data_IF_930580458477
#
_entry.id   IF_930580458477
#
_cell.length_a   1.000
_cell.length_b   1.000
_cell.length_c   1.000
_cell.angle_alpha   90.00
_cell.angle_beta   90.00
_cell.angle_gamma   90.00
#
_symmetry.space_group_name_H-M   'P 1'
#
loop_
_entity.id
_entity.type
_entity.pdbx_description
1 polymer ?
#
# COMPACT_ATOMS: atom_id res chain seq x y z
N UNK A 1 -28.03 -2.75 -24.01
CA UNK A 1 -27.80 -2.48 -21.98
C UNK A 1 -26.11 -1.72 -21.82
N UNK A 2 -26.19 -0.54 -21.89
CA UNK A 2 -24.77 -0.14 -21.15
C UNK A 2 -24.32 -0.42 -20.18
N UNK A 3 -23.88 -1.45 -19.60
CA UNK A 3 -23.47 -1.15 -18.29
C UNK A 3 -22.62 -0.12 -17.80
N UNK A 4 -23.11 0.62 -17.12
CA UNK A 4 -22.37 1.72 -16.50
C UNK A 4 -21.46 1.27 -15.62
N UNK A 5 -19.80 1.44 -15.97
CA UNK A 5 -19.04 1.08 -15.36
C UNK A 5 -18.72 2.93 -14.50
N UNK A 6 -17.99 2.38 -12.95
CA UNK A 6 -17.66 3.70 -12.74
C UNK A 6 -16.30 4.38 -13.34
N UNK A 7 -15.85 5.20 -13.66
CA UNK A 7 -14.74 5.59 -13.86
C UNK A 7 -13.32 5.84 -12.66
N UNK A 8 -12.21 5.25 -13.54
CA UNK A 8 -11.18 4.78 -12.30
C UNK A 8 -11.25 5.79 -11.46
N UNK A 9 -11.40 7.30 -11.37
CA UNK A 9 -11.63 8.07 -10.22
C UNK A 9 -12.26 8.06 -9.51
N UNK A 10 -13.47 8.06 -9.69
CA UNK A 10 -14.61 7.80 -8.62
C UNK A 10 -14.48 6.42 -8.16
N UNK A 11 -14.03 4.98 -8.46
CA UNK A 11 -14.27 4.39 -7.25
C UNK A 11 -12.87 4.71 -6.47
N UNK A 12 -11.82 5.14 -7.05
CA UNK A 12 -10.54 5.24 -6.05
C UNK A 12 -10.87 6.53 -4.99
N UNK A 13 -11.43 7.56 -6.04
CA UNK A 13 -12.13 8.73 -4.79
C UNK A 13 -12.99 8.38 -3.42
N UNK A 14 -13.83 7.21 -4.24
CA UNK A 14 -15.14 6.70 -2.94
C UNK A 14 -13.89 6.16 -1.73
N UNK A 15 -13.16 5.26 -1.97
CA UNK A 15 -11.99 4.82 -1.42
C UNK A 15 -11.08 5.69 -0.50
N UNK A 16 -10.56 6.80 -1.20
CA UNK A 16 -9.93 7.98 -0.51
C UNK A 16 -11.13 8.80 0.31
N UNK A 17 -12.04 8.62 0.32
CA UNK A 17 -12.91 9.81 1.20
C UNK A 17 -13.48 8.23 2.40
N UNK A 18 -13.64 7.36 2.13
CA UNK A 18 -13.70 6.09 3.07
C UNK A 18 -12.68 6.31 4.16
N UNK A 19 -11.56 6.29 3.38
CA UNK A 19 -10.00 6.31 4.50
C UNK A 19 -10.07 7.29 5.53
N UNK A 20 -10.43 8.85 4.58
CA UNK A 20 -9.92 9.96 5.07
C UNK A 20 -11.13 10.73 5.88
N UNK A 21 -12.50 9.59 5.94
CA UNK A 21 -13.48 9.88 7.40
C UNK A 21 -12.95 8.98 8.12
N UNK A 22 -12.33 7.57 8.19
CA UNK A 22 -11.93 6.73 9.91
C UNK A 22 -10.53 7.23 9.98
N UNK A 23 -10.02 7.81 9.37
CA UNK A 23 -8.26 7.91 9.58
C UNK A 23 -7.83 9.31 8.70
N UNK A 24 -8.49 10.42 8.65
CA UNK A 24 -8.00 11.79 8.21
C UNK A 24 -7.63 12.42 9.42
N UNK A 25 -7.48 11.45 10.99
CA UNK A 25 -6.74 12.45 12.05
C UNK A 25 -6.16 11.52 12.60
N UNK A 26 -4.52 12.67 12.86
CA UNK A 26 -3.26 11.67 13.10
C UNK A 26 -2.76 10.75 12.04
N UNK A 27 -1.26 9.98 11.99
CA UNK A 27 -0.57 9.28 11.35
C UNK A 27 -1.98 8.19 10.75
N UNK A 28 -1.64 8.04 9.71
CA UNK A 28 -2.34 6.49 9.78
C UNK A 28 -1.61 5.60 8.57
N UNK A 29 -1.30 4.90 8.17
CA UNK A 29 -0.77 3.33 7.51
C UNK A 29 -2.27 2.13 6.43
N UNK A 30 -2.16 2.72 5.34
CA UNK A 30 -2.71 1.98 4.41
C UNK A 30 -2.16 1.25 3.99
N UNK A 31 -2.55 -0.04 3.73
CA UNK A 31 -1.95 -1.26 3.05
C UNK A 31 -2.30 -1.39 1.76
N UNK A 32 -2.36 -1.26 0.61
CA UNK A 32 -2.76 -2.00 -0.73
C UNK A 32 -1.90 -2.78 -1.55
N UNK A 33 -2.42 -4.44 -1.62
CA UNK A 33 -1.64 -5.26 -2.10
C UNK A 33 -2.51 -5.93 -2.59
N UNK A 34 -1.49 -7.09 -3.14
CA UNK A 34 -2.10 -7.97 -4.67
C UNK A 34 -1.47 -8.85 -5.40
N UNK A 35 -1.83 -9.85 -6.07
CA UNK A 35 -0.72 -10.82 -6.73
C UNK A 35 0.00 -9.98 -7.82
N UNK A 36 0.94 -10.62 -7.94
CA UNK A 36 1.75 -10.15 -9.38
C UNK A 36 1.08 -9.61 -10.68
N UNK A 37 1.09 -8.79 -11.15
CA UNK A 37 0.44 -8.42 -12.25
C UNK A 37 -1.19 -7.65 -12.02
N UNK A 38 -1.45 -8.02 -10.78
CA UNK A 38 -2.73 -6.73 -10.38
C UNK A 38 -3.01 -5.55 -10.36
N UNK A 39 -1.74 -4.88 -10.22
CA UNK A 39 -2.19 -3.44 -10.81
C UNK A 39 -2.11 -2.88 -9.47
N UNK A 40 -1.24 -3.70 -8.18
CA UNK A 40 -1.60 -3.31 -6.81
C UNK A 40 -0.91 -1.46 -6.56
N UNK A 41 0.50 -1.54 -6.99
CA UNK A 41 1.69 -0.48 -6.84
C UNK A 41 0.60 0.41 -7.70
N UNK A 42 0.31 0.83 -9.21
CA UNK A 42 -0.27 1.67 -9.75
C UNK A 42 -1.88 1.99 -9.12
N UNK A 43 -2.42 1.33 -8.83
CA UNK A 43 -3.52 1.34 -7.56
C UNK A 43 -2.86 2.25 -6.23
N UNK A 44 -2.07 2.28 -5.65
CA UNK A 44 -1.37 2.78 -4.66
C UNK A 44 -1.28 4.06 -4.68
N UNK A 45 -0.52 3.95 -6.13
CA UNK A 45 -0.05 5.27 -6.52
C UNK A 45 -1.56 6.10 -6.95
N UNK A 46 -2.19 5.69 -7.62
CA UNK A 46 -3.52 6.47 -7.95
C UNK A 46 -4.22 7.05 -6.66
N UNK A 47 -4.42 6.39 -5.81
CA UNK A 47 -4.96 6.28 -4.02
C UNK A 47 -4.00 7.61 -3.32
N UNK A 48 -2.40 7.21 -3.68
CA UNK A 48 -1.87 8.50 -3.19
C UNK A 48 -2.51 10.11 -3.61
N UNK A 49 -2.73 10.35 -4.92
CA UNK A 49 -2.64 11.18 -5.69
C UNK A 49 -4.28 11.86 -5.61
N UNK A 50 -5.00 10.95 -5.71
CA UNK A 50 -6.48 11.29 -4.99
C UNK A 50 -6.83 11.78 -3.95
N UNK A 51 -5.91 11.56 -2.70
CA UNK A 51 -6.09 11.66 -1.40
C UNK A 51 -5.52 13.32 -1.26
N UNK A 52 -4.49 13.52 -2.18
CA UNK A 52 -3.97 14.82 -1.90
C UNK A 52 -4.90 15.68 -3.04
N UNK A 53 -5.41 15.26 -4.22
CA UNK A 53 -6.16 15.68 -4.28
C UNK A 53 -7.96 16.73 -3.52
N UNK A 54 -8.19 15.57 -2.51
CA UNK A 54 -9.26 15.74 -1.53
C UNK A 54 -8.05 16.76 -0.56
N UNK A 55 -7.26 17.33 -0.68
CA UNK A 55 -6.81 18.17 0.45
C UNK A 55 -5.41 17.56 1.43
N UNK A 56 -5.75 16.24 1.45
CA UNK A 56 -5.13 15.41 2.19
C UNK A 56 -3.56 14.87 2.00
N UNK A 57 -2.78 14.99 3.41
CA UNK A 57 -1.28 15.19 2.61
C UNK A 57 -1.17 13.48 2.68
N UNK A 58 -0.57 12.79 1.67
CA UNK A 58 -0.61 11.25 1.30
C UNK A 58 0.99 11.35 0.99
N UNK A 59 1.80 10.28 1.29
CA UNK A 59 3.07 9.32 1.36
C UNK A 59 3.36 8.44 0.32
N UNK A 60 4.05 7.81 -0.55
CA UNK A 60 4.16 6.41 -0.91
C UNK A 60 5.58 5.68 -0.57
N UNK A 61 5.29 4.66 -0.38
CA UNK A 61 6.65 3.98 -0.01
C UNK A 61 5.96 2.03 -0.55
N UNK A 62 7.01 1.90 -0.94
CA UNK A 62 6.77 0.31 -1.52
C UNK A 62 7.84 -0.90 -0.43
N UNK A 63 7.31 -1.85 -0.10
CA UNK A 63 7.95 -2.95 0.52
C UNK A 63 9.13 -3.52 0.11
N UNK A 64 9.53 -3.27 -1.34
CA UNK A 64 10.34 -3.41 -2.24
C UNK A 64 11.51 -2.35 -2.67
N UNK A 65 11.29 -1.52 -1.35
CA UNK A 65 12.49 -0.43 -1.42
C UNK A 65 12.89 -0.34 0.05
N UNK A 66 12.63 -2.09 0.44
CA UNK A 66 13.54 -2.50 2.20
C UNK A 66 13.57 -3.55 2.00
N UNK A 67 13.70 -4.19 0.90
CA UNK A 67 14.33 -5.94 1.26
C UNK A 67 15.63 -5.65 1.85
N UNK A 68 15.81 -7.15 1.73
CA UNK A 68 17.16 -7.56 1.99
C UNK A 68 18.14 -7.82 0.84
N UNK A 69 19.28 -7.52 1.21
CA UNK A 69 20.48 -7.90 -0.23
C UNK A 69 20.33 -9.26 -1.15
N UNK A 70 19.94 -9.58 -2.29
CA UNK A 70 20.14 -10.77 -2.73
C UNK A 70 21.03 -11.94 -2.62
N UNK A 71 21.96 -11.91 -1.75
CA UNK A 71 22.53 -12.70 -1.40
C UNK A 71 21.59 -13.55 0.01
N UNK A 72 20.88 -12.68 0.91
CA UNK A 72 20.43 -12.74 2.03
C UNK A 72 18.93 -13.57 1.68
N UNK A 73 18.43 -12.88 0.61
CA UNK A 73 16.64 -13.30 -0.30
C UNK A 73 17.12 -14.68 -0.55
N UNK A 74 18.43 -15.15 -1.26
CA UNK A 74 18.55 -16.46 -1.30
C UNK A 74 18.20 -17.71 -0.40
N UNK A 75 18.20 -17.17 0.94
CA UNK A 75 18.23 -17.72 2.20
C UNK A 75 16.56 -17.68 2.62
N UNK A 76 16.35 -16.20 2.56
CA UNK A 76 15.04 -16.06 2.77
C UNK A 76 13.64 -16.02 2.47
N UNK A 77 14.02 -16.02 1.10
CA UNK A 77 13.16 -15.45 0.12
C UNK A 77 13.49 -14.36 -1.07
N UNK A 78 12.75 -14.46 -1.98
CA UNK A 78 13.00 -13.12 -3.18
C UNK A 78 12.48 -11.84 -2.92
N UNK A 79 11.67 -12.14 -1.88
CA UNK A 79 10.66 -11.09 -1.62
C UNK A 79 10.96 -10.57 -0.10
N UNK A 80 11.65 -11.61 0.48
CA UNK A 80 12.33 -10.88 2.04
C UNK A 80 12.83 -9.68 2.17
N UNK A 81 12.04 -8.60 3.48
CA UNK A 81 12.05 -7.37 3.83
C UNK A 81 12.67 -7.25 4.89
N UNK A 82 13.92 -6.36 4.70
CA UNK A 82 14.50 -6.02 6.09
C UNK A 82 13.81 -5.21 6.89
N UNK A 83 13.41 -6.13 8.04
CA UNK A 83 11.90 -5.30 8.96
C UNK A 83 12.47 -5.13 9.74
N UNK A 84 13.88 -4.73 10.24
CA UNK A 84 14.64 -3.25 10.96
C UNK A 84 14.66 -2.19 10.39
N UNK A 85 15.13 -2.61 9.10
CA UNK A 85 15.29 -1.17 8.41
C UNK A 85 13.47 -0.30 8.14
N UNK A 86 13.15 -1.07 8.17
CA UNK A 86 11.49 -0.75 7.40
C UNK A 86 11.07 -0.04 8.88
N UNK A 87 11.24 -0.72 10.23
CA UNK A 87 10.77 0.01 11.60
C UNK A 87 11.27 0.77 11.57
N UNK A 88 12.88 1.10 11.45
CA UNK A 88 13.29 1.85 11.84
C UNK A 88 13.31 3.57 11.08
N UNK A 89 13.41 3.51 9.99
CA UNK A 89 13.89 4.60 8.65
C UNK A 89 12.25 4.68 8.40
N UNK A 90 11.43 4.10 8.55
CA UNK A 90 10.04 4.17 8.05
C UNK A 90 8.67 4.50 9.21
N UNK A 91 8.49 3.06 10.06
CA UNK A 91 7.44 3.14 10.62
C UNK A 91 7.23 3.81 11.88
N UNK A 92 8.21 3.74 12.77
CA UNK A 92 8.51 4.02 13.85
C UNK A 92 8.23 5.84 13.70
N UNK A 93 9.60 6.35 12.92
CA UNK A 93 9.57 7.85 12.86
C UNK A 93 8.12 8.44 12.26
N UNK A 94 7.42 7.53 11.15
CA UNK A 94 6.06 8.44 11.08
C UNK A 94 5.33 8.07 11.67
N UNK A 95 5.43 7.17 12.45
CA UNK A 95 4.08 6.86 14.29
C UNK A 95 4.75 8.35 14.82
N UNK A 96 5.29 8.74 15.26
CA UNK A 96 5.68 9.82 16.02
C UNK A 96 5.23 10.89 15.83
N UNK A 97 4.93 11.38 14.50
CA UNK A 97 4.06 12.47 13.68
C UNK A 97 4.73 13.61 13.92
N UNK A 98 3.93 14.82 14.04
CA UNK A 98 5.11 16.09 14.41
C UNK A 98 5.89 16.60 13.44
N UNK A 99 7.56 16.65 13.68
CA UNK A 99 8.21 17.14 12.72
C UNK A 99 9.34 15.94 12.25
N UNK A 100 9.05 14.86 13.23
CA UNK A 100 9.14 13.61 12.64
C UNK A 100 9.53 13.08 11.26
N UNK A 101 11.35 13.25 10.75
CA UNK A 101 11.23 12.60 9.39
C UNK A 101 11.25 11.08 9.20
N UNK A 102 11.51 10.59 7.80
CA UNK A 102 11.41 9.38 7.55
C UNK A 102 11.79 8.83 6.36
N UNK A 103 12.24 7.88 6.28
CA UNK A 103 12.85 7.68 4.93
C UNK A 103 11.85 6.75 3.90
N UNK A 104 11.16 7.14 3.05
CA UNK A 104 10.16 6.27 2.34
C UNK A 104 11.39 4.92 1.22
N UNK A 105 12.09 5.50 0.99
CA UNK A 105 12.88 4.46 0.29
C UNK A 105 14.73 4.28 0.68
N UNK A 106 15.10 2.85 1.10
CA UNK A 106 16.19 2.63 1.69
C UNK A 106 17.04 1.63 0.44
N UNK A 107 16.76 1.12 -0.05
CA UNK A 107 17.22 -0.23 -1.09
C UNK A 107 16.43 0.00 -2.46
N UNK A 108 17.66 -0.66 -3.59
CA UNK A 108 17.56 -0.25 -4.87
C UNK A 108 17.24 -2.12 -5.45
N UNK A 109 16.21 -2.01 -5.38
CA UNK A 109 16.27 -4.05 -6.25
C UNK A 109 16.98 -4.33 -7.27
N UNK A 110 16.70 -3.51 -8.18
CA UNK A 110 17.45 -3.47 -9.63
C UNK A 110 19.17 -3.63 -9.32
N UNK A 111 19.37 -2.61 -8.95
CA UNK A 111 20.88 -2.23 -8.30
C UNK A 111 21.21 -3.45 -7.35
N UNK A 112 20.89 -4.05 -6.67
CA UNK A 112 20.91 -4.50 -5.25
C UNK A 112 21.86 -3.84 -4.28
N UNK A 113 21.40 -2.33 -4.03
CA UNK A 113 22.29 -1.71 -2.70
C UNK A 113 21.32 -1.00 -2.11
N UNK A 114 21.59 -0.79 -1.23
CA UNK A 114 21.26 0.77 -0.30
C UNK A 114 21.49 1.82 -1.00
N UNK A 115 20.21 2.75 -1.07
CA UNK A 115 20.43 4.07 -2.01
C UNK A 115 20.65 5.11 -0.65
N UNK A 116 20.53 6.59 -0.99
CA UNK A 116 21.49 7.10 0.08
C UNK A 116 19.72 7.71 0.33
N UNK A 117 19.60 7.76 1.67
CA UNK A 117 18.37 8.17 2.32
C UNK A 117 17.86 9.47 1.99
N UNK A 118 16.76 9.94 1.38
CA UNK A 118 15.78 10.79 1.45
C UNK A 118 15.09 10.99 2.50
N UNK A 119 15.60 11.81 3.67
CA UNK A 119 14.24 12.22 4.59
C UNK A 119 13.53 13.17 4.22
N UNK A 120 11.86 12.77 5.04
CA UNK A 120 10.89 13.37 4.09
C UNK A 120 10.22 13.89 5.67
N UNK A 121 9.37 14.90 5.65
CA UNK A 121 8.21 15.15 6.82
C UNK A 121 7.45 15.24 6.36
N UNK A 122 5.60 15.36 7.27
CA UNK A 122 4.77 15.56 6.92
C UNK A 122 3.99 16.43 8.15
N UNK A 123 2.64 16.62 7.84
CA UNK A 123 1.84 17.07 8.70
C UNK A 123 1.23 16.08 9.55
N UNK A 124 0.63 16.34 11.26
CA UNK A 124 0.48 15.50 11.63
C UNK A 124 -0.78 14.23 11.22
N UNK A 125 -1.67 14.36 10.48
CA UNK A 125 -2.30 13.59 10.02
C UNK A 125 -2.07 12.81 8.52
N UNK A 126 -0.31 13.20 8.38
CA UNK A 126 -0.75 12.77 7.00
C UNK A 126 -0.98 10.97 7.08
N UNK A 127 -1.40 10.50 6.12
CA UNK A 127 -1.44 9.50 5.28
C UNK A 127 -0.25 8.48 4.94
N UNK A 128 0.58 7.07 5.18
CA UNK A 128 0.73 6.56 4.63
C UNK A 128 0.47 5.55 3.46
N UNK A 129 0.83 5.08 2.41
CA UNK A 129 0.00 4.18 1.42
C UNK A 129 1.11 3.67 1.34
N UNK A 130 1.14 1.74 1.13
CA UNK A 130 2.44 1.61 1.37
C UNK A 130 2.07 -0.26 0.37
N UNK A 131 2.92 -0.29 -0.60
CA UNK A 131 2.18 -1.47 -1.78
C UNK A 131 3.26 -2.73 -0.85
N UNK A 132 2.86 -4.18 -1.41
CA UNK A 132 3.54 -5.50 -0.96
C UNK A 132 3.21 -5.77 0.14
N UNK A 133 2.35 -5.41 0.77
CA UNK A 133 2.22 -5.09 2.37
C UNK A 133 1.26 -6.05 3.15
N UNK A 134 0.99 -7.23 2.43
CA UNK A 134 -0.44 -8.30 3.23
C UNK A 134 0.10 -9.32 2.62
N UNK A 135 0.43 -10.30 1.59
CA UNK A 135 0.42 -11.39 1.18
C UNK A 135 1.82 -11.84 1.88
N UNK A 136 1.82 -13.20 3.11
CA UNK A 136 2.51 -13.84 3.16
C UNK A 136 3.86 -12.46 4.62
N UNK A 137 2.93 -11.72 5.05
CA UNK A 137 3.36 -10.45 5.96
C UNK A 137 2.60 -10.50 7.08
N UNK A 138 2.30 -11.48 7.70
CA UNK A 138 1.52 -12.01 9.45
C UNK A 138 2.37 -11.34 10.03
N UNK A 139 3.61 -10.78 10.63
CA UNK A 139 4.34 -10.12 11.27
C UNK A 139 4.17 -8.45 10.88
N UNK A 140 3.33 -8.15 10.03
CA UNK A 140 3.42 -6.88 9.63
C UNK A 140 1.52 -6.79 9.71
N UNK A 141 0.76 -7.61 9.81
CA UNK A 141 -0.47 -7.22 9.90
C UNK A 141 -0.89 -6.10 10.67
N UNK A 142 -0.46 -6.32 12.44
CA UNK A 142 -0.61 -4.87 13.24
C UNK A 142 -0.31 -3.59 12.89
N UNK A 143 0.33 -3.62 11.54
CA UNK A 143 0.70 -2.03 11.28
C UNK A 143 -0.53 -0.99 10.29
N UNK A 144 -1.56 -1.48 9.81
CA UNK A 144 -2.32 -1.24 8.96
C UNK A 144 -3.41 -0.74 9.35
N UNK A 145 -3.97 0.84 9.61
CA UNK A 145 -5.14 1.17 9.59
C UNK A 145 -6.15 0.94 8.76
N UNK A 146 -5.71 0.57 7.57
CA UNK A 146 -6.71 -0.24 6.77
C UNK A 146 -5.83 -0.44 4.74
N UNK A 147 -6.59 -2.12 4.93
CA UNK A 147 -6.34 -2.61 4.23
C UNK A 147 -6.80 -2.68 2.54
N UNK A 148 -5.81 -2.91 1.54
CA UNK A 148 -6.82 -2.87 0.20
C UNK A 148 -6.00 -4.26 -0.21
N UNK A 149 -7.09 -5.22 -0.67
CA UNK A 149 -6.73 -6.17 -1.73
C UNK A 149 -6.79 -5.93 -3.40
N UNK A 150 -6.12 -5.77 -3.81
CA UNK A 150 -6.49 -5.34 -5.51
C UNK A 150 -6.14 -6.56 -6.12
N UNK A 151 -7.12 -7.37 -6.84
CA UNK A 151 -7.09 -8.63 -7.50
C UNK A 151 -7.21 -8.33 -9.82
N UNK A 152 -6.47 -8.37 -9.86
CA UNK A 152 -6.12 -8.89 -11.67
C UNK A 152 -6.88 -9.85 -12.26
N UNK A 153 -6.78 -9.31 -13.29
CA UNK A 153 -7.33 -10.07 -14.89
C UNK A 153 -7.14 -11.54 -14.39
N UNK A 154 -5.31 -12.08 -14.03
CA UNK A 154 -5.18 -12.93 -14.26
C UNK A 154 -4.59 -13.74 -12.35
N UNK A 155 -5.98 -13.52 -11.86
CA UNK A 155 -5.80 -13.87 -10.83
C UNK A 155 -5.17 -14.89 -9.92
N UNK A 156 -4.17 -15.62 -10.78
CA UNK A 156 -3.66 -17.31 -10.72
C UNK A 156 -2.50 -16.96 -9.30
N UNK A 157 -3.50 -17.76 -8.17
CA UNK A 157 -2.97 -17.76 -6.91
C UNK A 157 -3.62 -17.12 -5.70
N UNK A 158 -5.09 -17.35 -5.83
CA UNK A 158 -5.68 -16.89 -4.79
C UNK A 158 -5.18 -16.45 -3.21
N UNK A 159 -4.51 -15.94 -3.01
CA UNK A 159 -4.53 -15.33 -0.97
C UNK A 159 -5.43 -15.10 -0.77
N UNK A 160 -6.26 -16.40 -0.38
CA UNK A 160 -7.88 -16.07 0.73
C UNK A 160 -7.36 -15.28 1.68
N UNK A 161 -5.96 -15.47 2.48
CA UNK A 161 -6.34 -14.96 4.03
C UNK A 161 -5.72 -13.50 3.56
N UNK A 162 -4.80 -12.96 3.09
CA UNK A 162 -4.96 -11.58 2.58
C UNK A 162 -6.22 -10.61 2.11
N UNK A 163 -6.82 -11.40 1.21
CA UNK A 163 -7.92 -10.98 0.54
C UNK A 163 -9.20 -10.87 1.67
N UNK A 164 -9.31 -11.88 2.92
CA UNK A 164 -10.24 -11.83 3.37
C UNK A 164 -9.57 -10.79 4.64
N UNK A 165 -8.97 -10.71 5.18
CA UNK A 165 -8.82 -9.63 5.83
C UNK A 165 -8.09 -8.00 5.36
N UNK A 166 -8.79 -7.89 4.33
CA UNK A 166 -8.64 -6.88 3.82
C UNK A 166 -10.15 -6.09 3.93
N UNK A 167 -10.16 -4.64 4.14
CA UNK A 167 -11.74 -4.13 4.33
C UNK A 167 -12.31 -3.25 3.19
N UNK A 168 -10.86 -3.65 2.20
CA UNK A 168 -11.90 -3.48 0.17
C UNK A 168 -11.06 -4.65 -0.10
N UNK A 169 -11.96 -5.00 -1.15
CA UNK A 169 -11.18 -5.58 -2.08
C UNK A 169 -11.67 -4.74 -3.46
N UNK A 170 -10.66 -4.73 -4.33
CA UNK A 170 -11.21 -4.15 -5.72
C UNK A 170 -10.47 -5.02 -6.82
N UNK A 171 -11.67 -5.05 -7.48
CA UNK A 171 -11.56 -5.93 -9.26
C UNK A 171 -10.50 -4.93 -9.76
N UNK A 172 -9.29 -4.94 -10.23
CA UNK A 172 -8.83 -4.56 -11.25
C UNK A 172 -8.19 -5.28 -12.98
N UNK A 173 -9.32 -5.94 -12.96
CA UNK A 173 -8.98 -6.63 -14.26
C UNK A 173 -9.36 -5.52 -15.77
N UNK A 174 -9.72 -4.40 -15.38
CA UNK A 174 -9.75 -3.41 -16.21
C UNK A 174 -9.16 -2.20 -15.42
N UNK A 175 -7.70 -1.59 -15.19
CA UNK A 175 -7.23 -0.27 -15.19
C UNK A 175 -8.26 0.67 -14.73
N UNK A 176 -8.44 1.20 -16.12
CA UNK A 176 -9.25 2.20 -16.21
C UNK A 176 -10.64 2.41 -15.47
N UNK A 177 -11.55 1.19 -15.54
CA UNK A 177 -12.74 1.23 -14.43
C UNK A 177 -12.52 -0.11 -13.23
N UNK A 178 -11.89 0.50 -12.33
CA UNK A 178 -11.85 -0.51 -11.30
C UNK A 178 -12.80 -0.54 -10.66
N UNK A 179 -13.38 -1.50 -10.11
CA UNK A 179 -14.19 -1.76 -9.24
C UNK A 179 -14.67 -2.34 -7.68
N UNK A 180 -15.25 -1.61 -6.92
CA UNK A 180 -15.05 -2.36 -5.37
C UNK A 180 -15.62 -3.50 -5.64
N UNK A 181 -15.25 -4.55 -4.85
CA UNK A 181 -16.47 -5.86 -4.43
C UNK A 181 -16.59 -6.20 -3.15
N UNK A 182 -17.94 -5.91 -3.15
CA UNK A 182 -18.61 -6.02 -1.66
C UNK A 182 -19.27 -7.48 -1.52
N UNK A 183 -17.96 -8.63 -0.83
CA UNK A 183 -18.26 -10.16 -0.69
C UNK A 183 -19.78 -9.95 0.16
N UNK A 184 -20.65 -10.21 -0.53
CA UNK A 184 -21.93 -10.63 0.73
C UNK A 184 -21.62 -11.77 1.70
N UNK A 185 -21.30 -11.35 2.59
CA UNK A 185 -21.42 -12.38 3.93
C UNK A 185 -23.11 -12.36 4.02
N UNK A 186 -23.24 -13.16 3.81
CA UNK A 186 -24.87 -13.85 3.75
C UNK A 186 -24.24 -14.59 5.15
#
# INVERSE_FOLDING_TARGET
MTRWAPEKSDTVRALATEILHNYGRGRAFVAVDGLDGSGARAFADDLAALVKEEGHAAFRASLTDFLLPRADRAVHGDDAVDESKLRRMLVEPFRLGGSAAWVPRAFDREADREVQATWVTGPKDALLIVDGALAGRENLAGLWNYTVWVEGREAAGRSHEARARSLAVIDNADPEHPRRLFDDAC
#
